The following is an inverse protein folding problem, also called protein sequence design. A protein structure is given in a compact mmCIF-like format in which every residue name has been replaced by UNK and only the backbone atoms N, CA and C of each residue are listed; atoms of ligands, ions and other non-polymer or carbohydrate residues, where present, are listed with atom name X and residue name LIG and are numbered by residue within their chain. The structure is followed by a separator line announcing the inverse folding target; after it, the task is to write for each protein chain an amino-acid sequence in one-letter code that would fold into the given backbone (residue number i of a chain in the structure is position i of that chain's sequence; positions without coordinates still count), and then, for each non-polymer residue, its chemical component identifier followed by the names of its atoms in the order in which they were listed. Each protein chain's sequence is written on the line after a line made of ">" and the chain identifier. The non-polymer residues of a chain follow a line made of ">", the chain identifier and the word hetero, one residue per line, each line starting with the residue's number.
data_IF_916959421733
#
_entry.id   IF_916959421733
#
_cell.length_a   1.000
_cell.length_b   1.000
_cell.length_c   1.000
_cell.angle_alpha   90.00
_cell.angle_beta   90.00
_cell.angle_gamma   90.00
#
_symmetry.space_group_name_H-M   'P 1'
#
loop_
_entity.id
_entity.type
_entity.pdbx_description
1 polymer ?
#
# COMPACT_ATOMS: atom_id res chain seq x y z
N UNK A 1 -11.95 -23.43 -7.73
CA UNK A 1 -12.56 -22.32 -7.74
C UNK A 1 -12.00 -21.01 -6.83
N UNK A 2 -11.95 -20.06 -7.81
CA UNK A 2 -11.33 -18.91 -7.30
C UNK A 2 -12.33 -17.74 -6.93
N UNK A 3 -11.97 -17.29 -6.19
CA UNK A 3 -13.40 -15.99 -5.53
C UNK A 3 -12.07 -14.63 -5.55
N UNK A 4 -12.98 -13.60 -6.44
CA UNK A 4 -12.48 -12.29 -7.13
C UNK A 4 -13.04 -11.35 -6.20
N UNK A 5 -12.65 -10.58 -5.42
CA UNK A 5 -13.09 -9.48 -5.09
C UNK A 5 -12.65 -8.00 -4.65
N UNK A 6 -13.35 -7.47 -5.46
CA UNK A 6 -13.00 -6.48 -6.48
C UNK A 6 -14.32 -5.01 -5.36
N UNK A 7 -13.64 -3.72 -5.79
CA UNK A 7 -14.36 -2.42 -5.41
C UNK A 7 -15.38 -2.45 -6.32
N UNK A 8 -16.46 -2.10 -5.77
CA UNK A 8 -18.29 -2.04 -6.46
C UNK A 8 -17.97 -0.66 -7.04
N UNK A 9 -17.84 0.72 -6.63
CA UNK A 9 -17.82 1.70 -7.23
C UNK A 9 -16.30 2.55 -6.16
N UNK A 10 -15.55 3.11 -7.57
CA UNK A 10 -14.97 4.00 -7.06
C UNK A 10 -15.11 5.17 -8.00
N UNK A 11 -14.95 6.56 -7.15
CA UNK A 11 -14.75 7.87 -7.30
C UNK A 11 -13.83 8.71 -6.96
N UNK A 12 -13.44 9.20 -8.20
CA UNK A 12 -11.59 9.63 -8.06
C UNK A 12 -12.12 10.91 -8.81
N UNK A 13 -11.60 12.39 -7.97
CA UNK A 13 -11.97 13.59 -8.66
C UNK A 13 -11.60 14.93 -7.91
N UNK A 14 -11.69 15.98 -7.99
CA UNK A 14 -12.01 17.03 -7.14
C UNK A 14 -13.09 16.88 -6.77
N UNK A 15 -13.08 17.22 -5.27
CA UNK A 15 -14.82 17.30 -4.87
C UNK A 15 -15.57 16.50 -4.55
N UNK A 16 -14.58 15.03 -4.93
CA UNK A 16 -15.17 14.05 -5.04
C UNK A 16 -15.86 13.00 -3.78
N UNK A 17 -15.11 13.57 -2.45
CA UNK A 17 -15.83 13.24 -1.12
C UNK A 17 -17.47 14.09 -0.89
N UNK A 18 -17.63 14.37 -1.68
CA UNK A 18 -19.42 15.30 -1.57
C UNK A 18 -20.15 14.48 -2.76
N UNK A 19 -19.68 13.07 -3.09
CA UNK A 19 -20.42 12.07 -3.26
C UNK A 19 -20.46 10.74 -2.42
N UNK A 20 -20.06 11.25 -1.35
CA UNK A 20 -20.26 10.35 -0.30
C UNK A 20 -21.71 9.39 0.06
N UNK A 21 -22.44 10.35 -0.11
CA UNK A 21 -24.18 10.13 0.00
C UNK A 21 -24.49 9.07 -0.71
N UNK A 22 -23.94 9.62 -1.74
CA UNK A 22 -24.80 9.36 -2.79
C UNK A 22 -23.67 7.75 -3.03
N UNK A 23 -22.55 7.37 -3.32
CA UNK A 23 -21.89 6.50 -2.91
C UNK A 23 -22.85 5.21 -1.87
N UNK A 24 -22.82 5.73 -0.79
CA UNK A 24 -23.81 4.73 0.20
C UNK A 24 -25.32 4.35 -0.51
N UNK A 25 -25.52 5.56 -1.09
CA UNK A 25 -27.38 5.04 -1.46
C UNK A 25 -27.03 4.34 -2.39
N UNK A 26 -26.48 4.18 -3.67
CA UNK A 26 -25.87 3.96 -4.48
C UNK A 26 -25.61 1.62 -4.12
N UNK A 27 -24.64 1.95 -3.38
CA UNK A 27 -24.47 0.51 -2.69
C UNK A 27 -25.11 0.07 -1.99
N UNK A 28 -26.53 0.50 -1.31
CA UNK A 28 -27.78 -0.37 -1.02
C UNK A 28 -27.18 -0.66 0.55
N UNK A 29 -26.35 0.44 1.21
CA UNK A 29 -26.01 0.13 2.72
C UNK A 29 -26.81 1.29 3.32
N UNK A 30 -27.93 0.63 4.43
CA UNK A 30 -28.90 1.09 5.09
C UNK A 30 -28.15 1.36 6.95
N UNK A 31 -28.69 1.72 7.39
CA UNK A 31 -28.44 2.23 8.66
C UNK A 31 -27.58 3.41 8.24
N UNK A 32 -26.56 3.80 9.62
CA UNK A 32 -25.84 4.85 9.48
C UNK A 32 -24.61 4.60 9.85
N UNK A 33 -23.03 4.95 9.38
CA UNK A 33 -22.14 4.35 9.76
C UNK A 33 -21.69 4.62 10.53
N UNK A 34 -20.74 4.35 10.94
CA UNK A 34 -19.12 4.58 12.15
C UNK A 34 -18.66 5.64 11.06
N UNK A 35 -17.99 6.65 11.12
CA UNK A 35 -16.46 7.68 10.77
C UNK A 35 -15.42 6.83 11.39
N UNK A 36 -14.39 6.43 10.79
CA UNK A 36 -12.95 6.55 11.42
C UNK A 36 -12.07 7.16 10.54
N UNK A 37 -11.12 8.19 11.82
CA UNK A 37 -10.78 9.11 11.12
C UNK A 37 -9.20 9.16 12.39
N UNK A 38 -8.43 10.09 12.19
CA UNK A 38 -7.36 10.77 13.59
C UNK A 38 -7.83 12.16 13.53
N UNK A 39 -7.43 12.48 14.64
CA UNK A 39 -7.72 14.38 15.09
C UNK A 39 -7.48 15.29 13.84
N UNK A 40 -6.45 14.87 12.82
CA UNK A 40 -6.29 15.89 11.93
C UNK A 40 -6.32 15.88 11.29
N UNK A 41 -7.17 14.59 10.31
CA UNK A 41 -8.37 14.18 9.18
C UNK A 41 -10.01 15.07 10.04
N UNK A 42 -9.98 14.68 11.09
CA UNK A 42 -11.30 15.05 11.58
C UNK A 42 -11.58 16.45 10.62
N UNK A 43 -10.83 17.77 10.86
CA UNK A 43 -11.11 18.45 10.71
C UNK A 43 -10.84 18.97 9.19
N UNK A 44 -10.35 17.87 8.56
CA UNK A 44 -10.03 18.29 6.89
C UNK A 44 -10.72 17.76 6.35
N UNK A 45 -12.03 16.58 6.39
CA UNK A 45 -12.49 15.61 6.05
C UNK A 45 -13.37 14.83 6.81
N UNK A 46 -13.19 14.36 7.36
CA UNK A 46 -14.04 13.32 8.56
C UNK A 46 -15.20 14.24 8.76
N UNK A 47 -15.21 15.13 9.68
CA UNK A 47 -16.69 16.05 9.99
C UNK A 47 -17.34 16.28 8.49
N UNK A 48 -17.20 16.46 7.57
CA UNK A 48 -17.42 16.88 6.15
C UNK A 48 -18.30 15.31 5.62
N UNK A 49 -17.84 14.49 5.93
CA UNK A 49 -18.69 13.20 5.35
C UNK A 49 -19.50 12.80 6.46
N UNK A 50 -19.16 13.21 7.80
CA UNK A 50 -20.39 12.58 9.14
C UNK A 50 -21.09 13.63 9.00
N UNK A 51 -20.72 14.90 8.78
CA UNK A 51 -22.52 15.93 8.49
C UNK A 51 -23.26 15.38 7.15
N UNK A 52 -22.39 14.76 6.13
CA UNK A 52 -23.45 14.43 4.72
C UNK A 52 -24.12 13.22 5.37
N UNK A 53 -23.54 12.30 6.45
CA UNK A 53 -24.11 11.23 6.44
C UNK A 53 -25.01 11.03 7.84
N UNK A 54 -25.21 11.36 8.82
CA UNK A 54 -25.77 12.11 10.20
C UNK A 54 -24.86 10.87 10.97
N UNK A 55 -23.64 10.81 10.81
CA UNK A 55 -22.44 9.99 11.56
C UNK A 55 -21.88 10.16 12.65
N UNK A 56 -21.60 9.10 13.81
CA UNK A 56 -20.84 8.99 14.56
C UNK A 56 -19.21 9.46 14.32
N UNK A 57 -18.46 9.78 14.59
CA UNK A 57 -17.01 9.81 14.61
C UNK A 57 -16.16 9.14 15.62
N UNK A 58 -15.66 7.90 15.38
CA UNK A 58 -14.66 7.24 16.12
C UNK A 58 -13.08 8.04 15.68
N UNK A 59 -12.89 8.69 16.82
CA UNK A 59 -10.68 9.18 16.97
C UNK A 59 -10.03 7.58 16.76
N UNK A 60 -9.16 7.25 16.04
CA UNK A 60 -8.24 6.30 16.26
C UNK A 60 -7.38 7.23 16.22
N UNK A 61 -6.41 6.94 17.56
CA UNK A 61 -4.70 7.22 18.26
C UNK A 61 -4.06 6.49 17.86
N UNK A 62 -4.03 5.21 18.20
CA UNK A 62 -2.71 4.46 18.24
C UNK A 62 -3.34 2.98 17.30
N UNK A 63 -2.38 2.68 16.35
CA UNK A 63 -2.37 1.16 15.77
C UNK A 63 -2.13 0.31 16.75
N UNK A 64 -2.87 -0.49 17.88
CA UNK A 64 -2.65 -1.74 18.12
C UNK A 64 -3.77 -2.26 18.94
N UNK A 65 -3.76 -3.43 19.47
CA UNK A 65 -4.76 -4.82 19.33
C UNK A 65 -5.82 -4.30 20.32
N UNK A 66 -5.42 -3.24 21.77
CA UNK A 66 -6.77 -2.47 22.21
C UNK A 66 -7.74 -1.42 21.63
N UNK A 67 -6.55 -0.51 20.88
CA UNK A 67 -7.39 0.14 19.94
C UNK A 67 -8.47 -0.48 19.08
N UNK A 68 -8.05 -1.66 18.25
CA UNK A 68 -8.94 -2.22 17.36
C UNK A 68 -9.68 -3.24 18.33
N UNK A 69 -9.82 -3.43 19.32
CA UNK A 69 -10.93 -4.32 20.12
C UNK A 69 -12.15 -3.36 20.95
N UNK A 70 -11.70 -2.18 20.84
CA UNK A 70 -12.15 -0.84 21.58
C UNK A 70 -12.83 -0.68 20.14
N UNK A 71 -12.53 -0.72 19.22
CA UNK A 71 -13.87 -0.38 17.93
C UNK A 71 -14.46 -1.12 17.48
N UNK A 72 -13.77 -2.39 17.68
CA UNK A 72 -15.03 -3.59 17.46
C UNK A 72 -15.78 -4.24 18.45
N UNK A 73 -15.85 -3.44 19.65
CA UNK A 73 -16.76 -3.30 20.86
C UNK A 73 -17.69 -2.27 20.46
N UNK A 74 -17.60 -1.17 20.36
CA UNK A 74 -18.09 -0.13 19.63
C UNK A 74 -19.47 -0.40 18.43
N UNK A 75 -18.53 -0.81 17.61
CA UNK A 75 -19.00 -1.04 16.08
C UNK A 75 -20.35 -2.58 16.65
N UNK A 76 -20.39 -3.15 17.73
CA UNK A 76 -21.21 -4.59 17.84
C UNK A 76 -21.92 -4.04 18.74
N UNK A 77 -21.65 -3.07 19.84
CA UNK A 77 -22.79 -2.67 20.89
C UNK A 77 -23.67 -1.76 20.02
N UNK A 78 -23.36 -0.47 19.05
CA UNK A 78 -23.92 0.60 18.58
C UNK A 78 -24.78 -0.74 17.29
N UNK A 79 -24.69 -2.12 16.67
CA UNK A 79 -25.21 -2.29 15.69
C UNK A 79 -24.71 -1.94 14.52
N UNK A 80 -23.79 -1.45 14.18
CA UNK A 80 -23.01 -0.80 13.38
C UNK A 80 -22.67 -1.43 12.03
N UNK A 81 -23.34 -1.53 10.90
CA UNK A 81 -23.69 -2.84 9.90
C UNK A 81 -22.34 -2.31 8.92
N UNK A 82 -22.03 -0.81 8.67
CA UNK A 82 -21.10 -0.58 8.04
C UNK A 82 -19.75 0.53 8.64
N UNK A 83 -18.58 1.12 7.89
CA UNK A 83 -17.68 1.85 8.50
C UNK A 83 -16.85 2.26 7.65
N UNK A 84 -16.70 3.78 7.44
CA UNK A 84 -15.83 4.34 6.35
C UNK A 84 -14.88 4.95 7.26
N UNK A 85 -13.88 4.38 6.36
CA UNK A 85 -12.38 5.82 7.19
C UNK A 85 -12.14 6.27 6.12
N UNK A 86 -12.16 7.44 6.73
CA UNK A 86 -11.47 8.52 6.45
C UNK A 86 -10.21 9.31 7.11
N UNK A 87 -9.04 9.03 5.79
CA UNK A 87 -7.57 9.55 6.38
C UNK A 87 -6.65 8.77 5.85
N UNK A 88 -5.80 8.71 5.94
CA UNK A 88 -4.04 8.49 5.60
C UNK A 88 -4.28 6.66 5.27
N UNK A 89 -2.89 6.17 4.97
CA UNK A 89 -2.94 4.62 5.05
C UNK A 89 -3.21 3.98 6.74
N UNK A 90 -2.82 4.76 7.36
CA UNK A 90 -2.95 3.98 9.22
C UNK A 90 -4.30 3.71 9.09
N UNK A 91 -5.13 5.24 8.95
CA UNK A 91 -6.15 4.92 9.34
C UNK A 91 -7.26 4.15 8.23
N UNK A 92 -6.97 3.71 6.76
CA UNK A 92 -7.75 2.86 6.28
C UNK A 92 -7.50 1.63 6.99
N UNK A 93 -6.07 0.74 7.08
CA UNK A 93 -5.37 -0.42 7.28
C UNK A 93 -6.48 -0.08 8.85
N UNK A 94 -6.26 0.10 9.79
CA UNK A 94 -7.13 0.23 10.66
C UNK A 94 -8.73 -0.42 10.66
N UNK A 95 -9.68 0.82 9.60
CA UNK A 95 -10.63 0.51 9.01
C UNK A 95 -10.84 -0.77 8.87
N UNK A 96 -10.08 -0.99 7.60
CA UNK A 96 -10.19 -2.16 7.11
C UNK A 96 -9.87 -3.69 7.85
N UNK A 97 -9.16 -3.64 9.39
CA UNK A 97 -8.92 -4.57 10.08
C UNK A 97 -10.18 -4.71 11.01
N UNK A 98 -10.83 -3.48 11.55
CA UNK A 98 -12.20 -3.70 12.29
C UNK A 98 -13.00 -4.26 11.59
N UNK A 99 -13.63 -3.65 10.08
CA UNK A 99 -14.64 -4.86 9.54
C UNK A 99 -14.17 -5.90 9.19
N UNK A 100 -13.23 -6.00 8.90
CA UNK A 100 -12.60 -7.97 8.39
C UNK A 100 -13.15 -8.82 9.95
N UNK A 101 -12.69 -8.43 10.95
CA UNK A 101 -12.74 -8.70 12.18
C UNK A 101 -14.44 -8.93 12.93
N UNK A 102 -15.22 -7.81 12.55
CA UNK A 102 -16.77 -7.52 12.84
C UNK A 102 -17.62 -8.45 11.56
N UNK A 103 -17.37 -8.37 10.23
CA UNK A 103 -17.51 -9.37 9.08
C UNK A 103 -18.45 -8.23 8.07
N UNK A 104 -18.35 -7.00 8.27
CA UNK A 104 -19.01 -5.78 7.82
C UNK A 104 -18.32 -4.93 6.25
N UNK A 105 -18.96 -4.89 5.76
CA UNK A 105 -18.23 -3.78 4.36
C UNK A 105 -17.96 -2.49 5.13
N UNK A 106 -16.61 -2.21 4.18
CA UNK A 106 -16.11 -0.75 4.55
C UNK A 106 -16.08 0.03 3.38
N UNK A 107 -16.13 1.01 3.41
CA UNK A 107 -15.76 2.22 2.48
C UNK A 107 -14.38 2.90 3.03
N UNK A 108 -13.90 3.11 2.29
CA UNK A 108 -12.15 3.53 1.69
C UNK A 108 -12.32 5.05 1.27
N UNK A 109 -12.24 6.35 2.14
CA UNK A 109 -12.29 7.95 1.55
C UNK A 109 -10.13 8.09 1.88
N UNK A 110 -9.54 7.54 1.17
CA UNK A 110 -8.28 8.14 1.64
C UNK A 110 -7.63 9.68 1.16
N UNK A 111 -7.28 10.12 2.30
CA UNK A 111 -6.83 11.57 2.18
C UNK A 111 -5.40 11.97 1.94
N UNK A 112 -4.95 10.53 1.52
CA UNK A 112 -3.66 10.43 1.05
C UNK A 112 -2.39 9.50 0.00
N UNK A 113 -2.05 9.52 -0.86
CA UNK A 113 -2.13 8.01 -2.11
C UNK A 113 -0.25 7.77 -1.48
N UNK A 114 -0.13 7.51 0.11
CA UNK A 114 1.22 7.14 0.39
C UNK A 114 1.55 5.30 -0.07
N UNK A 115 0.52 4.50 -0.29
CA UNK A 115 0.90 3.13 -0.63
C UNK A 115 -0.62 2.10 -1.24
N UNK A 116 -0.63 1.17 -1.69
CA UNK A 116 -2.18 1.05 -1.92
C UNK A 116 -3.13 -0.11 -1.62
N UNK A 117 -2.50 0.21 -0.19
CA UNK A 117 -3.36 -0.22 1.28
C UNK A 117 -4.60 0.26 1.00
N UNK A 118 -4.62 1.69 0.60
CA UNK A 118 -6.22 2.33 0.22
C UNK A 118 -6.82 1.63 -0.36
N UNK A 119 -6.51 0.49 -0.96
CA UNK A 119 -7.70 -0.14 -2.00
C UNK A 119 -7.52 -1.20 -1.63
N UNK A 120 -6.40 -2.25 -1.22
CA UNK A 120 -6.10 -3.45 -1.23
C UNK A 120 -6.40 -4.47 -0.07
N UNK A 121 -6.83 -5.75 -0.60
CA UNK A 121 -7.68 -6.99 0.38
C UNK A 121 -6.32 -7.23 1.02
N UNK A 122 -5.20 -6.48 2.14
CA UNK A 122 -4.05 -6.74 2.93
C UNK A 122 -4.09 -5.77 3.88
N UNK A 123 -4.02 -6.37 4.90
CA UNK A 123 -3.87 -5.18 6.01
C UNK A 123 -2.25 -5.21 6.46
N UNK A 124 -1.56 -4.40 7.23
CA UNK A 124 -0.52 -4.95 8.20
C UNK A 124 -0.88 -4.65 9.71
N UNK A 125 -0.48 -5.59 10.27
CA UNK A 125 -0.51 -5.59 11.56
C UNK A 125 0.65 -5.29 12.47
N UNK A 126 0.86 -3.82 13.19
CA UNK A 126 1.53 -3.19 13.51
C UNK A 126 2.10 -3.92 14.44
N UNK A 127 2.79 -4.96 14.76
CA UNK A 127 2.81 -5.95 15.87
C UNK A 127 4.48 -6.05 16.23
N UNK A 128 5.35 -6.27 17.27
CA UNK A 128 6.61 -6.44 17.40
C UNK A 128 7.04 -6.96 16.18
N UNK A 129 6.53 -7.63 15.39
CA UNK A 129 6.41 -8.40 14.29
C UNK A 129 5.42 -7.82 13.23
N UNK A 130 5.52 -7.32 11.63
CA UNK A 130 4.73 -6.85 11.53
C UNK A 130 3.57 -7.78 10.39
N UNK A 131 2.36 -8.50 10.62
CA UNK A 131 1.92 -9.55 9.74
C UNK A 131 1.20 -8.53 8.80
N UNK A 132 1.61 -9.06 7.39
CA UNK A 132 0.12 -9.13 6.30
C UNK A 132 -0.43 -10.12 6.69
N UNK A 133 -1.86 -9.54 6.89
CA UNK A 133 -3.20 -10.58 6.86
C UNK A 133 -4.08 -9.89 5.52
N UNK A 134 -4.68 -11.22 5.01
CA UNK A 134 -5.54 -11.17 3.73
C UNK A 134 -7.21 -10.73 4.18
N UNK A 135 -7.92 -9.65 4.51
CA UNK A 135 -9.03 -9.18 4.65
C UNK A 135 -9.71 -8.35 3.30
N UNK A 136 -10.71 -8.38 3.91
CA UNK A 136 -11.73 -8.01 2.55
C UNK A 136 -11.09 -6.11 1.52
N UNK A 137 -11.75 -6.57 0.38
CA UNK A 137 -11.52 -5.37 -0.36
C UNK A 137 -12.39 -4.53 0.01
N UNK A 138 -12.43 -3.19 0.10
CA UNK A 138 -13.37 -1.97 -0.11
C UNK A 138 -14.44 -2.07 -0.97
N UNK A 139 -15.67 -2.03 -0.45
CA UNK A 139 -16.93 -2.22 -1.50
C UNK A 139 -17.10 -0.85 -2.04
N UNK A 140 -16.60 0.45 -1.67
CA UNK A 140 -16.85 1.80 -2.05
C UNK A 140 -15.35 2.51 -1.88
N UNK A 141 -15.21 3.16 -2.75
CA UNK A 141 -13.69 4.17 -2.96
C UNK A 141 -13.71 5.53 -3.23
N UNK A 142 -13.81 6.60 -2.55
CA UNK A 142 -13.84 7.81 -2.99
C UNK A 142 -12.81 8.77 -2.50
N UNK A 143 -11.70 8.71 -3.72
CA UNK A 143 -10.54 9.57 -4.26
C UNK A 143 -10.75 10.91 -4.57
N UNK A 144 -10.49 11.74 -3.09
CA UNK A 144 -11.33 13.23 -3.94
C UNK A 144 -9.67 13.29 -4.11
N UNK A 145 -9.53 14.10 -5.08
CA UNK A 145 -7.86 14.38 -5.61
C UNK A 145 -7.80 16.10 -4.82
N UNK A 146 -8.37 16.65 -4.61
CA UNK A 146 -7.87 18.54 -4.17
C UNK A 146 -7.38 17.71 -2.22
N UNK A 147 -8.11 16.88 -1.68
CA UNK A 147 -7.63 16.31 -0.49
C UNK A 147 -6.03 16.01 -0.72
N UNK A 148 -6.31 15.14 -1.22
CA UNK A 148 -4.52 14.42 -1.83
C UNK A 148 -3.70 15.09 -2.37
N UNK A 149 -4.09 15.77 -3.08
CA UNK A 149 -3.14 17.03 -3.78
C UNK A 149 -2.61 17.67 -2.66
N UNK A 150 -2.98 18.27 -1.38
CA UNK A 150 -2.19 19.01 -0.21
C UNK A 150 -2.11 18.36 0.94
N UNK A 151 -2.10 17.22 0.76
CA UNK A 151 -1.45 16.11 1.48
C UNK A 151 0.61 16.41 1.61
N UNK A 152 0.87 15.90 2.52
CA UNK A 152 2.67 15.75 2.57
C UNK A 152 3.40 15.36 1.45
N UNK A 153 4.14 15.98 0.09
CA UNK A 153 4.62 15.64 -0.63
C UNK A 153 5.19 14.55 -0.72
N UNK A 154 6.05 14.20 0.42
CA UNK A 154 6.62 12.90 1.06
C UNK A 154 5.44 11.76 1.09
N UNK A 155 3.99 11.40 0.84
CA UNK A 155 3.43 10.87 0.72
C UNK A 155 3.10 9.98 -0.64
N UNK A 156 2.88 11.51 -1.02
CA UNK A 156 2.71 11.30 -2.65
C UNK A 156 3.99 10.09 -3.21
N UNK A 157 5.45 10.91 -3.01
CA UNK A 157 6.37 9.83 -3.69
C UNK A 157 6.63 8.74 -2.30
N UNK A 158 6.34 8.61 -1.50
CA UNK A 158 5.74 6.86 -1.04
C UNK A 158 5.30 6.10 -2.32
N UNK A 159 3.76 6.82 -2.01
CA UNK A 159 3.16 5.89 -3.27
C UNK A 159 3.63 5.79 -5.04
N UNK A 160 4.01 6.76 -5.29
CA UNK A 160 4.99 6.34 -6.54
C UNK A 160 6.07 5.40 -6.14
N UNK A 161 6.64 5.44 -5.32
CA UNK A 161 7.35 4.52 -5.10
C UNK A 161 7.15 2.90 -5.11
N UNK A 162 6.20 3.04 -4.46
CA UNK A 162 5.32 1.44 -4.02
C UNK A 162 4.68 1.06 -5.37
N UNK A 163 4.38 2.00 -6.44
CA UNK A 163 3.72 1.50 -7.35
C UNK A 163 4.92 1.09 -8.61
N UNK A 164 5.49 1.82 -8.56
CA UNK A 164 6.96 1.72 -9.26
C UNK A 164 7.28 0.23 -8.77
N UNK A 165 7.44 -0.36 -7.64
CA UNK A 165 7.86 -1.44 -7.07
C UNK A 165 7.28 -2.71 -7.15
N UNK A 166 5.78 -2.89 -7.87
CA UNK A 166 4.93 -3.66 -8.73
C UNK A 166 5.70 -4.46 -9.78
N UNK A 167 7.15 -3.54 -10.55
CA UNK A 167 7.70 -3.70 -11.45
C UNK A 167 8.38 -5.17 -11.58
N UNK A 168 9.08 -5.08 -10.27
CA UNK A 168 10.32 -6.35 -9.91
C UNK A 168 9.39 -7.31 -8.82
N UNK A 169 8.11 -6.86 -8.40
CA UNK A 169 6.96 -8.22 -7.91
C UNK A 169 6.71 -9.01 -9.09
N UNK A 170 6.24 -8.14 -10.36
CA UNK A 170 5.98 -9.03 -11.31
C UNK A 170 7.09 -10.13 -12.18
N UNK A 171 8.32 -9.54 -11.98
CA UNK A 171 9.14 -10.48 -12.51
C UNK A 171 9.60 -11.43 -11.80
N UNK A 172 9.26 -11.24 -10.43
CA UNK A 172 9.74 -12.20 -9.28
C UNK A 172 8.26 -13.12 -9.42
N UNK A 173 7.08 -12.68 -9.54
CA UNK A 173 5.65 -13.77 -10.00
C UNK A 173 6.15 -14.35 -11.41
N UNK A 174 6.71 -13.59 -12.62
CA UNK A 174 6.73 -14.77 -13.47
C UNK A 174 7.80 -15.65 -13.28
N UNK A 175 9.03 -15.54 -12.83
CA UNK A 175 10.25 -16.20 -12.25
C UNK A 175 9.95 -17.55 -11.31
N UNK A 176 8.90 -17.10 -10.41
CA UNK A 176 8.21 -18.46 -9.71
C UNK A 176 7.19 -19.32 -10.52
N UNK A 177 6.29 -18.49 -11.54
CA UNK A 177 6.10 -19.78 -12.36
C UNK A 177 6.73 -20.67 -13.30
N UNK A 178 7.86 -19.76 -13.75
CA UNK A 178 8.94 -20.25 -14.32
C UNK A 178 9.11 -21.36 -13.79
N UNK A 179 9.98 -21.45 -12.89
CA UNK A 179 11.10 -22.28 -11.70
C UNK A 179 10.44 -23.56 -11.34
N UNK A 180 8.54 -22.64 -10.44
CA UNK A 180 8.20 -23.76 -9.19
C UNK A 180 7.02 -23.66 -9.88
N UNK A 181 6.29 -23.94 -10.76
CA UNK A 181 4.82 -23.94 -11.51
C UNK A 181 4.17 -23.10 -10.48
N UNK A 182 4.45 -22.20 -10.26
CA UNK A 182 3.49 -20.96 -9.33
C UNK A 182 2.42 -20.72 -10.25
N UNK A 183 0.92 -20.95 -10.15
CA UNK A 183 0.09 -19.72 -10.47
C UNK A 183 0.50 -18.43 -10.56
N UNK A 184 0.03 -18.23 -12.12
CA UNK A 184 0.28 -17.02 -12.97
C UNK A 184 -1.22 -16.19 -13.32
N UNK A 185 -1.28 -15.01 -12.89
CA UNK A 185 -2.20 -14.21 -13.32
C UNK A 185 -2.15 -13.24 -14.47
N UNK A 186 -2.10 -13.52 -15.83
CA UNK A 186 -1.77 -12.75 -16.83
C UNK A 186 -2.91 -11.11 -16.70
N UNK A 187 -3.96 -11.50 -16.28
CA UNK A 187 -4.92 -10.12 -16.35
C UNK A 187 -4.13 -9.49 -15.01
N UNK A 188 -4.22 -10.03 -13.91
CA UNK A 188 -3.28 -9.06 -12.63
C UNK A 188 -2.12 -8.80 -13.38
N UNK A 189 -1.38 -9.32 -13.51
CA UNK A 189 0.40 -9.14 -13.79
C UNK A 189 0.26 -7.80 -14.84
N UNK A 190 -0.90 -7.57 -15.79
CA UNK A 190 -0.89 -7.07 -16.85
C UNK A 190 -1.25 -5.77 -16.18
N UNK A 191 -1.77 -5.64 -15.31
CA UNK A 191 -3.00 -4.40 -14.89
C UNK A 191 -1.52 -4.03 -13.97
N UNK A 192 -0.49 -4.65 -13.05
CA UNK A 192 -0.40 -4.50 -12.49
C UNK A 192 1.03 -3.61 -12.97
N UNK A 193 1.92 -4.28 -14.11
CA UNK A 193 2.79 -3.90 -14.56
C UNK A 193 1.92 -2.49 -15.45
N UNK A 194 1.50 -2.55 -15.80
CA UNK A 194 0.93 -0.75 -16.79
C UNK A 194 0.63 -0.11 -15.28
N UNK A 195 0.46 0.11 -14.28
CA UNK A 195 -0.19 0.92 -13.25
C UNK A 195 1.69 1.46 -12.89
N UNK A 196 2.39 0.27 -13.18
CA UNK A 196 4.24 0.99 -12.66
C UNK A 196 4.42 1.91 -14.07
N UNK A 197 4.11 1.16 -15.06
CA UNK A 197 4.61 2.08 -16.35
C UNK A 197 4.38 3.19 -16.41
N UNK A 198 2.59 3.22 -16.35
CA UNK A 198 2.31 5.14 -15.88
C UNK A 198 2.58 5.68 -14.84
N UNK A 199 2.83 5.65 -14.03
CA UNK A 199 3.47 6.26 -13.05
C UNK A 199 4.45 6.57 -13.81
N UNK A 200 5.66 5.70 -13.97
CA UNK A 200 7.20 5.77 -14.24
C UNK A 200 7.12 7.12 -15.37
N UNK A 201 6.13 6.85 -16.65
CA UNK A 201 6.02 7.87 -17.83
C UNK A 201 5.45 8.77 -17.13
N UNK A 202 4.79 8.99 -16.30
CA UNK A 202 4.21 10.64 -16.31
C UNK A 202 4.99 11.25 -14.88
N UNK A 203 6.05 10.57 -14.25
CA UNK A 203 6.52 11.16 -13.04
C UNK A 203 6.55 12.62 -12.70
N UNK A 204 6.78 13.34 -13.93
CA UNK A 204 7.58 14.64 -13.73
C UNK A 204 5.88 15.04 -13.73
N UNK A 205 4.55 14.70 -13.92
CA UNK A 205 3.43 15.32 -14.07
C UNK A 205 2.35 15.39 -12.63
N UNK A 206 2.57 13.78 -12.05
CA UNK A 206 1.73 13.42 -10.87
C UNK A 206 1.87 14.72 -9.71
N UNK A 207 2.71 15.25 -9.59
CA UNK A 207 2.46 16.57 -8.32
C UNK A 207 1.48 17.25 -8.68
N UNK A 208 1.44 17.41 -10.36
CA UNK A 208 0.21 18.61 -11.15
C UNK A 208 -1.13 18.08 -10.76
N UNK A 209 -1.20 16.59 -11.36
CA UNK A 209 -2.25 15.57 -11.74
C UNK A 209 -2.45 14.28 -11.06
N UNK A 210 -2.26 14.72 -9.67
CA UNK A 210 -2.49 13.32 -8.57
C UNK A 210 -3.02 12.12 -8.84
N UNK A 211 -4.23 12.02 -9.83
CA UNK A 211 -5.35 10.89 -10.34
C UNK A 211 -4.55 9.75 -10.97
N UNK A 212 -3.31 10.35 -11.63
CA UNK A 212 -2.75 9.34 -11.98
C UNK A 212 -1.98 8.66 -11.00
N UNK A 213 -1.61 8.39 -9.98
CA UNK A 213 -1.57 8.17 -9.02
C UNK A 213 -2.07 7.15 -8.01
N UNK A 214 -3.27 7.72 -7.96
CA UNK A 214 -4.58 7.40 -7.28
C UNK A 214 -5.34 5.92 -7.73
N UNK A 215 -5.30 6.14 -9.65
CA UNK A 215 -5.82 5.53 -10.19
C UNK A 215 -5.25 4.12 -10.35
N UNK A 216 -3.63 4.35 -10.80
CA UNK A 216 -2.19 3.66 -10.31
C UNK A 216 -2.28 2.47 -9.18
N UNK A 217 -2.99 3.53 -7.48
CA UNK A 217 -2.89 2.57 -6.82
C UNK A 217 -4.36 1.48 -6.57
N UNK A 218 -5.45 2.05 -6.81
CA UNK A 218 -6.32 1.79 -6.99
C UNK A 218 -6.33 0.23 -7.80
N UNK A 219 -5.46 0.29 -9.32
CA UNK A 219 -5.32 -0.60 -10.21
C UNK A 219 -4.57 -1.66 -9.26
N UNK A 220 -3.25 -1.16 -9.02
CA UNK A 220 -3.07 -2.34 -7.80
C UNK A 220 -3.90 -3.26 -6.75
N UNK A 221 -4.72 -2.40 -5.71
CA UNK A 221 -5.77 -3.15 -5.16
C UNK A 221 -6.05 -4.51 -6.24
N UNK A 222 -6.78 -3.84 -7.03
CA UNK A 222 -7.90 -4.83 -8.02
C UNK A 222 -6.95 -5.50 -8.76
N UNK A 223 -5.58 -5.76 -9.34
CA UNK A 223 -4.76 -6.71 -9.52
C UNK A 223 -4.59 -7.36 -8.33
N UNK A 224 -4.54 -7.51 -7.01
CA UNK A 224 -4.67 -8.28 -6.09
C UNK A 224 -5.69 -9.18 -5.65
N UNK A 225 -6.87 -8.17 -5.78
CA UNK A 225 -8.21 -8.96 -5.79
C UNK A 225 -8.25 -10.20 -6.81
N UNK A 226 -7.71 -9.90 -8.27
CA UNK A 226 -8.33 -10.46 -9.18
C UNK A 226 -6.71 -11.54 -9.16
N UNK A 227 -5.93 -11.84 -8.29
CA UNK A 227 -4.75 -12.29 -8.17
C UNK A 227 -5.10 -13.26 -6.81
N UNK A 228 -6.29 -13.23 -6.20
CA UNK A 228 -6.20 -13.32 -4.54
C UNK A 228 -4.70 -13.49 -4.06
N UNK A 229 -3.81 -12.65 -3.96
CA UNK A 229 -2.59 -12.64 -3.20
C UNK A 229 -2.26 -11.19 -3.12
N UNK A 230 -0.99 -11.09 -2.69
CA UNK A 230 -0.67 -9.78 -3.47
C UNK A 230 0.52 -10.15 -4.28
N UNK A 231 0.99 -11.26 -4.95
CA UNK A 231 2.10 -11.44 -6.05
C UNK A 231 1.62 -10.40 -7.01
N UNK A 232 0.86 -9.72 -7.47
CA UNK A 232 0.92 -8.87 -8.67
C UNK A 232 1.59 -7.38 -8.17
N UNK A 233 1.44 -7.29 -6.51
CA UNK A 233 2.41 -5.92 -6.18
C UNK A 233 3.30 -6.10 -5.00
N UNK A 234 3.59 -7.03 -4.93
CA UNK A 234 5.00 -7.38 -3.91
C UNK A 234 5.71 -8.46 -4.15
N UNK A 235 7.01 -8.73 -4.11
CA UNK A 235 7.91 -9.54 -4.92
C UNK A 235 9.18 -9.46 -3.50
N UNK A 236 10.36 -9.41 -3.68
CA UNK A 236 11.33 -9.43 -2.89
C UNK A 236 11.61 -7.96 -2.46
N UNK A 237 10.88 -6.82 -3.20
CA UNK A 237 11.23 -5.63 -2.88
C UNK A 237 10.33 -5.05 -1.69
N UNK A 238 9.38 -5.68 -1.10
CA UNK A 238 8.49 -5.84 0.17
C UNK A 238 9.03 -6.76 0.87
N UNK A 239 9.54 -7.69 0.61
CA UNK A 239 10.47 -8.68 1.65
C UNK A 239 11.38 -7.53 1.80
N UNK A 240 11.93 -7.20 1.47
CA UNK A 240 13.33 -6.35 1.52
C UNK A 240 12.18 -5.34 2.76
N UNK A 241 11.71 -4.88 2.48
CA UNK A 241 10.59 -3.38 3.12
C UNK A 241 10.08 -3.99 4.44
N UNK A 242 9.37 -5.03 4.67
CA UNK A 242 8.98 -6.09 6.11
C UNK A 242 10.80 -6.43 6.65
N UNK A 243 11.60 -6.58 6.32
CA UNK A 243 12.74 -6.75 7.05
C UNK A 243 12.99 -5.71 7.43
N UNK A 244 13.08 -4.94 7.11
CA UNK A 244 13.78 -3.35 7.60
C UNK A 244 12.69 -3.09 8.55
N UNK A 245 11.49 -3.25 8.40
CA UNK A 245 10.87 -2.86 9.51
C UNK A 245 10.83 -3.31 10.64
N UNK A 246 11.14 -4.75 10.52
CA UNK A 246 11.41 -5.82 11.60
C UNK A 246 13.10 -5.18 12.07
N UNK A 247 14.28 -5.00 11.79
CA UNK A 247 15.31 -4.19 12.07
C UNK A 247 16.02 -2.77 12.56
N UNK A 248 15.05 -1.79 11.82
CA UNK A 248 15.32 -0.92 11.60
C UNK A 248 14.87 -0.01 12.78
N UNK A 249 15.61 0.94 13.91
CA UNK A 249 15.00 1.81 14.76
C UNK A 249 14.06 2.62 14.66
N UNK A 250 14.02 3.46 13.40
CA UNK A 250 13.20 3.71 12.58
C UNK A 250 12.68 3.69 11.11
N UNK A 251 12.06 2.89 10.98
CA UNK A 251 11.83 2.71 9.51
C UNK A 251 11.07 3.40 8.96
N UNK A 252 11.52 4.08 7.43
CA UNK A 252 10.98 4.68 6.44
C UNK A 252 9.37 4.73 5.77
N UNK A 253 9.03 5.44 5.06
CA UNK A 253 7.54 5.03 4.78
C UNK A 253 7.99 3.45 3.98
N UNK A 254 6.26 2.76 4.10
CA UNK A 254 6.52 1.48 3.66
C UNK A 254 6.98 2.08 1.71
N UNK A 255 6.32 2.60 0.75
CA UNK A 255 6.59 3.02 -0.48
C UNK A 255 8.00 3.18 -0.38
N UNK A 256 8.42 4.13 0.36
CA UNK A 256 10.13 4.38 -0.27
C UNK A 256 10.87 3.32 0.38
N UNK A 257 10.59 2.09 1.41
CA UNK A 257 11.17 1.09 1.33
C UNK A 257 11.15 0.22 0.54
N UNK A 258 10.25 0.15 -0.01
CA UNK A 258 9.74 -0.78 -1.09
C UNK A 258 10.61 -0.32 -2.96
N UNK A 259 10.52 0.82 -3.04
CA UNK A 259 11.49 2.01 -3.96
C UNK A 259 12.68 1.35 -4.06
N UNK A 260 13.36 1.72 -2.96
CA UNK A 260 14.77 1.54 -2.84
C UNK A 260 14.82 -0.37 -3.12
N UNK A 261 13.99 -1.06 -2.21
CA UNK A 261 14.24 -2.33 -3.04
C UNK A 261 14.03 -2.87 -4.17
N UNK A 262 13.10 -2.08 -5.08
CA UNK A 262 12.98 -2.35 -6.41
C UNK A 262 14.59 -2.20 -7.20
N UNK A 263 15.00 -1.02 -6.42
CA UNK A 263 16.26 -0.63 -6.95
C UNK A 263 17.16 -1.84 -7.27
N UNK A 264 17.25 -2.47 -6.08
CA UNK A 264 18.62 -4.02 -5.78
C UNK A 264 17.91 -5.05 -6.78
N UNK A 265 16.51 -5.42 -6.56
CA UNK A 265 15.63 -6.72 -6.90
C UNK A 265 15.70 -6.36 -8.76
N UNK A 266 15.53 -5.17 -9.45
CA UNK A 266 15.58 -4.73 -11.02
C UNK A 266 17.34 -5.27 -11.29
N UNK A 267 18.42 -4.72 -10.33
CA UNK A 267 19.69 -4.81 -10.82
C UNK A 267 20.01 -6.93 -10.72
N UNK A 268 19.26 -7.70 -9.36
CA UNK A 268 19.24 -8.83 -9.45
C UNK A 268 18.48 -9.56 -10.64
N UNK A 269 17.68 -8.95 -11.01
CA UNK A 269 16.85 -9.35 -12.14
C UNK A 269 17.64 -9.01 -13.50
N UNK A 270 18.80 -8.41 -13.43
CA UNK A 270 19.03 -7.88 -15.14
C UNK A 270 18.21 -6.54 -15.39
N UNK A 271 17.31 -6.24 -14.59
CA UNK A 271 16.42 -5.54 -15.49
C UNK A 271 16.52 -3.81 -15.15
N UNK A 272 15.68 -2.84 -15.94
CA UNK A 272 16.38 -1.42 -16.35
C UNK A 272 16.31 -0.69 -14.27
N UNK A 273 17.18 -1.06 -13.73
CA UNK A 273 17.15 -1.23 -12.57
C UNK A 273 17.65 1.14 -12.12
N UNK A 274 18.63 1.10 -13.08
CA UNK A 274 18.93 2.81 -12.99
C UNK A 274 17.41 3.88 -13.52
N UNK A 275 16.79 3.31 -14.33
CA UNK A 275 15.36 3.66 -14.88
C UNK A 275 14.60 4.01 -13.36
N UNK A 276 14.74 2.71 -12.60
CA UNK A 276 13.51 3.05 -11.40
C UNK A 276 14.69 3.91 -10.46
N UNK A 277 15.87 3.95 -10.01
CA UNK A 277 16.47 4.87 -9.64
C UNK A 277 16.32 6.44 -10.19
N UNK A 278 16.45 6.73 -11.28
CA UNK A 278 16.22 7.77 -11.92
C UNK A 278 14.97 8.41 -11.66
N UNK A 279 13.66 7.39 -12.04
CA UNK A 279 12.55 8.20 -11.82
C UNK A 279 12.05 8.12 -10.22
N UNK A 280 12.66 7.61 -9.08
CA UNK A 280 12.15 7.66 -7.77
C UNK A 280 13.05 8.90 -7.43
N UNK A 281 14.30 9.27 -8.11
CA UNK A 281 14.80 10.93 -7.84
C UNK A 281 14.33 11.96 -7.96
N UNK A 282 13.42 11.60 -9.01
CA UNK A 282 12.82 13.05 -10.08
C UNK A 282 11.53 13.34 -9.45
N UNK A 283 10.58 12.59 -8.50
CA UNK A 283 9.56 12.36 -7.58
C UNK A 283 10.16 12.67 -6.13
N UNK A 284 11.49 12.45 -5.79
CA UNK A 284 12.14 12.90 -4.47
C UNK A 284 11.94 11.99 -3.70
N UNK A 285 11.64 10.79 -4.16
CA UNK A 285 11.47 9.46 -3.31
C UNK A 285 13.21 8.97 -3.05
N UNK A 286 13.38 8.50 -1.45
CA UNK A 286 14.72 7.99 -1.62
C UNK A 286 15.31 7.09 -2.24
N UNK A 287 16.54 6.88 -2.57
CA UNK A 287 17.34 5.88 -3.74
C UNK A 287 18.30 5.45 -2.91
N UNK A 288 18.73 5.73 -1.34
CA UNK A 288 19.75 5.55 -0.69
C UNK A 288 19.33 4.98 0.74
N UNK A 289 20.55 3.83 1.48
CA UNK A 289 19.85 3.91 2.91
C UNK A 289 20.17 5.69 3.58
N UNK A 290 20.93 6.24 3.23
CA UNK A 290 20.95 7.33 4.06
C UNK A 290 19.35 8.46 4.13
N UNK A 291 19.08 8.26 2.71
CA UNK A 291 18.02 8.97 2.70
C UNK A 291 16.62 8.34 2.91
N UNK A 292 16.40 6.71 3.08
CA UNK A 292 15.63 6.12 3.78
C UNK A 292 15.80 6.30 5.66
N UNK A 293 17.18 7.17 6.38
CA UNK A 293 17.27 7.41 7.34
C UNK A 293 17.74 6.06 7.80
N UNK A 294 18.24 4.96 7.62
CA UNK A 294 18.85 3.91 7.88
C UNK A 294 20.00 3.93 7.48
N UNK A 295 20.64 2.37 8.60
CA UNK A 295 22.43 2.60 8.31
C UNK A 295 22.67 1.30 7.02
N UNK A 296 23.95 1.42 6.40
CA UNK A 296 24.16 0.92 5.59
C UNK A 296 23.91 -0.72 5.60
N UNK A 297 24.42 -1.05 7.19
CA UNK A 297 24.46 -2.69 7.61
C UNK A 297 22.74 -2.68 7.63
N UNK A 298 22.30 -1.98 7.83
CA UNK A 298 20.45 -2.15 8.11
C UNK A 298 19.88 -2.79 6.30
N UNK A 299 20.44 -2.23 5.47
CA UNK A 299 19.97 -2.47 4.21
C UNK A 299 20.51 -3.49 4.11
N UNK A 300 22.23 -4.21 4.20
CA UNK A 300 22.61 -5.01 4.13
C UNK A 300 22.00 -6.56 5.09
N UNK A 301 21.57 -6.28 6.08
CA UNK A 301 21.18 -7.02 7.01
C UNK A 301 19.54 -7.78 6.59
N UNK A 302 18.92 -6.64 5.93
CA UNK A 302 17.55 -6.43 5.47
C UNK A 302 17.80 -7.53 4.01
N UNK A 303 18.29 -7.23 3.18
CA UNK A 303 18.68 -8.52 2.00
C UNK A 303 18.71 -9.60 2.55
N UNK A 304 19.77 -10.00 3.96
CA UNK A 304 20.05 -11.10 3.78
C UNK A 304 18.80 -12.24 4.54
N UNK A 305 18.16 -11.19 5.13
CA UNK A 305 17.15 -12.20 5.70
C UNK A 305 15.64 -12.00 4.80
N UNK A 306 15.63 -11.63 3.77
CA UNK A 306 14.41 -10.79 2.99
C UNK A 306 13.59 -12.45 2.44
N UNK A 307 13.89 -13.25 2.28
CA UNK A 307 13.37 -14.54 1.97
C UNK A 307 12.89 -15.42 3.35
N UNK A 308 13.80 -14.56 4.31
CA UNK A 308 12.76 -15.45 5.69
C UNK A 308 11.68 -14.95 5.93
N UNK A 309 10.63 -13.71 5.19
CA UNK A 309 10.01 -12.94 5.78
C UNK A 309 8.81 -14.11 5.69
N UNK A 310 8.34 -14.67 4.32
CA UNK A 310 7.47 -15.15 3.79
C UNK A 310 7.88 -16.31 2.85
N UNK A 311 7.34 -17.58 2.79
CA UNK A 311 7.23 -18.37 1.76
C UNK A 311 7.04 -17.62 0.77
N UNK A 312 7.46 -17.52 0.12
CA UNK A 312 7.09 -17.16 -1.74
C UNK A 312 8.83 -17.15 -2.44
N UNK A 313 8.64 -18.02 -3.30
CA UNK A 313 9.71 -17.78 -4.38
C UNK A 313 9.75 -16.76 -4.72
N UNK A 314 11.07 -16.04 -4.78
CA UNK A 314 11.68 -14.45 -5.69
C UNK A 314 12.75 -14.51 -6.54
N UNK A 315 13.51 -13.38 -6.94
CA UNK A 315 14.92 -13.76 -7.17
C UNK A 315 15.73 -13.19 -5.98
N UNK A 316 15.43 -13.53 -5.04
CA UNK A 316 16.59 -14.07 -3.75
C UNK A 316 16.26 -15.57 -3.40
N UNK A 317 15.65 -16.14 -3.87
CA UNK A 317 15.89 -17.75 -3.98
C UNK A 317 16.08 -18.18 -2.12
N UNK A 318 16.84 -18.74 -2.01
CA UNK A 318 17.60 -19.77 -0.71
C UNK A 318 18.74 -18.30 -0.11
N UNK A 319 18.05 -17.55 -0.07
CA UNK A 319 19.25 -16.10 0.26
C UNK A 319 20.12 -15.44 -0.31
N UNK A 320 20.53 -14.14 0.12
CA UNK A 320 21.84 -13.78 -0.21
C UNK A 320 22.88 -13.93 0.53
N UNK A 321 24.41 -14.07 0.74
CA UNK A 321 25.31 -13.95 1.98
C UNK A 321 25.57 -12.89 1.79
N UNK A 322 26.07 -12.19 3.03
CA UNK A 322 26.33 -10.72 3.40
C UNK A 322 27.12 -10.39 2.58
N UNK A 323 28.55 -10.59 1.88
CA UNK A 323 29.11 -10.16 0.89
C UNK A 323 28.36 -9.63 -0.56
N UNK A 324 27.15 -10.74 -1.46
CA UNK A 324 26.52 -10.40 -2.17
C UNK A 324 25.75 -9.74 -1.84
N UNK A 325 24.67 -9.54 -0.69
CA UNK A 325 23.69 -8.18 -0.40
C UNK A 325 24.39 -7.02 -0.60
N UNK A 326 25.68 -7.20 0.24
CA UNK A 326 26.72 -5.79 0.22
C UNK A 326 27.46 -5.54 -1.39
N UNK A 327 27.59 -6.16 -2.02
CA UNK A 327 28.00 -6.08 -3.37
C UNK A 327 26.88 -5.55 -4.30
N UNK A 328 25.45 -6.27 -4.67
CA UNK A 328 24.43 -5.52 -4.70
C UNK A 328 24.09 -4.15 -4.44
N UNK A 329 23.82 -3.62 -2.94
CA UNK A 329 23.61 -2.35 -2.61
C UNK A 329 24.30 -1.65 -2.66
N UNK A 330 26.03 -1.95 -3.07
CA UNK A 330 26.82 -0.87 -3.73
C UNK A 330 26.94 -0.44 -5.09
N UNK A 331 27.00 -1.25 -5.99
CA UNK A 331 26.82 -1.77 -7.40
C UNK A 331 25.40 -0.62 -7.66
N UNK A 332 24.35 -0.75 -7.00
CA UNK A 332 22.82 -0.16 -7.23
C UNK A 332 23.11 1.54 -6.71
N UNK A 333 24.15 2.14 -5.79
CA UNK A 333 24.37 2.82 -5.09
C UNK A 333 23.48 3.23 -4.35
N UNK A 334 23.05 1.82 -3.46
CA UNK A 334 22.02 2.70 -2.05
C UNK A 334 22.61 2.37 -1.22
N UNK A 335 24.46 1.76 -1.04
CA UNK A 335 24.98 2.42 -0.10
C UNK A 335 26.15 2.40 -0.11
N UNK A 336 27.39 2.91 0.47
CA UNK A 336 28.53 4.08 -0.21
C UNK A 336 29.56 2.55 -0.16
N UNK A 337 30.70 2.56 -0.63
CA UNK A 337 32.00 1.71 -0.89
C UNK A 337 32.38 1.74 0.58
#
# INVERSE_FOLDING_TARGET
>A
MKDIELPRRVIVGDGAINKIRTLVSELNLKNDPLIITDETIEKIAARDVADQLDSDIYIFKNFDDYEIENCINLIKRNGIRHIIGVGGGSVIDFTKICAFRVGIPYLSVPTSASHDGITSPQATLKHKKPVSIRVNSPIGIVADTEIIRNAPHRLLASGCADVISNYTAILDWKLAHEEKGEYYGDYAASLSMMSAKIVIENIDRIRDDVSILVEALISSGVAMGIAGSSRPCSGAEHLFSHALDMIAEKPALHGEQCGVGCIMMAYLHNAEWENIRDSLKRINAPTTARELGVRDEEVVKALTIAHKIRDRYTILRDGLTKEEARDVAIKTGVIRR
#
